data_IF_858048991149
#
_entry.id   IF_858048991149
#
_cell.length_a   1.000
_cell.length_b   1.000
_cell.length_c   1.000
_cell.angle_alpha   90.00
_cell.angle_beta   90.00
_cell.angle_gamma   90.00
#
_symmetry.space_group_name_H-M   'P 1'
#
loop_
_entity.id
_entity.type
_entity.pdbx_description
1 polymer ?
#
# COMPACT_ATOMS: atom_id res chain seq x y z
N UNK A 1 -49.83 0.87 -21.74
CA UNK A 1 -48.92 0.02 -20.93
C UNK A 1 -47.33 0.02 -21.27
N UNK A 2 -46.95 0.94 -20.42
CA UNK A 2 -46.00 1.37 -20.79
C UNK A 2 -44.56 0.49 -20.09
N UNK A 3 -43.70 -0.19 -21.11
CA UNK A 3 -42.97 -1.03 -20.66
C UNK A 3 -41.48 -0.16 -20.02
N UNK A 4 -41.15 -0.69 -18.74
CA UNK A 4 -40.22 -0.24 -18.30
C UNK A 4 -38.97 -0.68 -18.36
N UNK A 5 -37.99 -0.12 -19.25
CA UNK A 5 -36.26 -0.72 -19.38
C UNK A 5 -35.92 -0.59 -18.16
N UNK A 6 -35.41 -2.19 -17.98
CA UNK A 6 -34.33 -2.19 -16.72
C UNK A 6 -33.21 -2.63 -17.31
N UNK A 7 -32.26 -1.39 -17.02
CA UNK A 7 -30.92 -0.96 -17.32
C UNK A 7 -30.13 -2.06 -16.92
N UNK A 8 -28.96 -2.62 -17.87
CA UNK A 8 -28.40 -3.71 -17.29
C UNK A 8 -27.32 -3.15 -16.22
N UNK A 9 -26.90 -4.24 -15.75
CA UNK A 9 -26.13 -3.99 -14.47
C UNK A 9 -24.26 -4.15 -15.14
N UNK A 10 -23.83 -3.16 -15.62
CA UNK A 10 -22.44 -3.05 -15.40
C UNK A 10 -21.47 -3.64 -14.64
N UNK A 11 -21.36 -4.86 -15.13
CA UNK A 11 -20.06 -5.46 -14.24
C UNK A 11 -18.90 -4.88 -14.06
N UNK A 12 -18.55 -4.61 -12.95
CA UNK A 12 -17.18 -3.84 -12.41
C UNK A 12 -16.20 -4.46 -13.50
N UNK A 13 -14.86 -4.14 -13.54
CA UNK A 13 -13.76 -4.21 -14.04
C UNK A 13 -13.06 -5.13 -13.39
N UNK A 14 -12.24 -6.13 -12.93
CA UNK A 14 -11.95 -6.79 -11.64
C UNK A 14 -9.96 -6.19 -12.44
N UNK A 15 -10.33 -5.35 -10.81
CA UNK A 15 -8.68 -4.17 -10.77
C UNK A 15 -7.83 -5.75 -10.61
N UNK A 16 -6.60 -5.53 -11.81
CA UNK A 16 -5.34 -5.93 -11.72
C UNK A 16 -4.33 -5.62 -10.69
N UNK A 17 -4.02 -5.63 -9.41
CA UNK A 17 -3.16 -5.37 -8.80
C UNK A 17 -1.88 -5.34 -9.27
N UNK A 18 -1.07 -4.31 -10.23
CA UNK A 18 0.14 -4.25 -10.39
C UNK A 18 1.18 -4.75 -9.41
N UNK A 19 1.88 -6.21 -9.75
CA UNK A 19 2.39 -6.93 -8.81
C UNK A 19 3.28 -6.26 -7.51
N UNK A 20 2.13 -6.53 -6.36
CA UNK A 20 3.08 -6.11 -5.09
C UNK A 20 4.32 -7.63 -5.08
N UNK A 21 4.86 -6.65 -4.48
CA UNK A 21 6.57 -7.64 -4.35
C UNK A 21 5.99 -8.71 -3.62
N UNK A 22 6.01 -9.89 -3.86
CA UNK A 22 5.87 -11.34 -3.24
C UNK A 22 6.05 -10.83 -1.47
N UNK A 23 5.22 -11.01 -0.60
CA UNK A 23 5.71 -11.02 0.91
C UNK A 23 6.92 -11.60 1.00
N UNK A 24 7.00 -12.72 0.52
CA UNK A 24 8.11 -13.90 0.25
C UNK A 24 9.40 -13.34 0.25
N UNK A 25 9.41 -12.36 -1.24
CA UNK A 25 10.77 -11.51 -1.46
C UNK A 25 10.91 -9.87 -0.40
N UNK A 26 9.77 -9.56 0.32
CA UNK A 26 10.34 -8.63 1.31
C UNK A 26 10.91 -8.88 2.74
N UNK A 27 9.88 -10.07 3.06
CA UNK A 27 10.81 -10.79 4.44
C UNK A 27 12.22 -11.45 4.36
N UNK A 28 12.09 -11.73 3.37
CA UNK A 28 13.59 -12.58 2.79
C UNK A 28 15.02 -11.45 2.80
N UNK A 29 14.38 -10.38 2.17
CA UNK A 29 15.13 -9.13 2.43
C UNK A 29 15.11 -8.29 3.72
N UNK A 30 14.61 -8.24 4.41
CA UNK A 30 14.22 -7.93 6.33
C UNK A 30 15.20 -8.54 6.66
N UNK A 31 14.77 -9.89 6.70
CA UNK A 31 15.53 -11.38 7.43
C UNK A 31 17.24 -10.72 7.22
N UNK A 32 17.60 -10.99 5.78
CA UNK A 32 18.97 -10.53 5.36
C UNK A 32 19.58 -9.09 6.04
N UNK A 33 18.60 -8.56 6.02
CA UNK A 33 19.00 -7.03 6.74
C UNK A 33 19.20 -7.16 8.32
N UNK A 34 18.39 -7.97 8.79
CA UNK A 34 18.65 -7.97 10.38
C UNK A 34 19.71 -8.59 10.72
N UNK A 35 19.75 -9.72 10.02
CA UNK A 35 21.17 -10.64 9.95
C UNK A 35 22.23 -10.08 9.66
N UNK A 36 22.55 -9.24 9.01
CA UNK A 36 23.79 -7.97 8.68
C UNK A 36 24.13 -7.27 10.06
N UNK A 37 22.53 -6.68 10.10
CA UNK A 37 22.92 -5.23 11.16
C UNK A 37 23.51 -6.09 12.30
N UNK A 38 23.01 -7.10 12.36
CA UNK A 38 23.55 -8.03 14.01
C UNK A 38 24.58 -8.76 14.20
N UNK A 39 25.52 -8.61 13.15
CA UNK A 39 26.79 -9.31 12.58
C UNK A 39 27.83 -7.73 12.69
N UNK A 40 27.37 -6.65 12.25
CA UNK A 40 27.99 -5.93 11.95
C UNK A 40 27.70 -5.40 13.90
N UNK A 41 26.80 -5.43 14.18
CA UNK A 41 26.69 -5.03 15.66
C UNK A 41 27.77 -5.71 16.55
N UNK A 42 27.69 -6.56 16.18
CA UNK A 42 28.56 -8.11 16.71
C UNK A 42 30.40 -7.74 16.70
N UNK A 43 30.54 -7.31 15.05
CA UNK A 43 32.00 -7.26 14.77
C UNK A 43 32.33 -5.72 15.27
N UNK A 44 31.79 -4.99 14.92
CA UNK A 44 32.15 -3.19 15.31
C UNK A 44 31.81 -2.26 16.36
N UNK A 45 30.72 -3.23 17.48
CA UNK A 45 29.94 -2.52 18.45
C UNK A 45 29.30 -1.40 17.92
N UNK A 46 28.20 -1.34 18.89
CA UNK A 46 26.73 0.02 18.87
C UNK A 46 27.92 1.43 18.09
N UNK A 47 28.48 1.92 18.11
CA UNK A 47 29.15 3.34 18.47
C UNK A 47 29.68 3.49 16.18
N UNK A 48 30.07 2.14 16.07
CA UNK A 48 30.12 2.00 14.54
C UNK A 48 29.09 2.72 13.26
N UNK A 49 29.89 3.50 12.78
CA UNK A 49 28.75 4.47 11.44
C UNK A 49 28.24 3.09 10.55
N UNK A 50 29.23 2.42 10.46
CA UNK A 50 28.43 1.14 9.25
C UNK A 50 27.52 -0.13 10.48
N UNK A 51 27.55 0.40 11.80
CA UNK A 51 25.98 -0.04 12.72
C UNK A 51 25.17 0.63 12.23
N UNK A 52 25.19 1.75 12.70
CA UNK A 52 23.64 2.88 12.49
C UNK A 52 23.63 2.55 10.93
N UNK A 53 24.23 2.63 9.98
CA UNK A 53 24.02 2.51 8.30
C UNK A 53 22.78 1.19 8.20
N UNK A 54 23.73 -0.09 8.80
CA UNK A 54 23.00 -1.06 8.61
C UNK A 54 21.76 -1.32 9.10
N UNK A 55 21.45 -0.67 10.69
CA UNK A 55 20.10 -0.57 11.34
C UNK A 55 18.76 0.27 10.48
N UNK A 56 19.85 1.88 9.93
CA UNK A 56 18.59 2.40 8.91
C UNK A 56 18.21 1.84 8.15
N UNK A 57 18.85 1.18 7.46
CA UNK A 57 18.39 -0.03 6.20
C UNK A 57 17.19 -0.83 6.27
N UNK A 58 17.35 -1.41 7.72
CA UNK A 58 16.46 -2.28 8.82
C UNK A 58 15.39 -1.50 8.78
N UNK A 59 15.40 -0.56 9.45
CA UNK A 59 14.27 0.78 9.45
C UNK A 59 13.38 1.14 8.68
N UNK A 60 14.21 1.65 6.86
CA UNK A 60 13.97 1.76 5.67
C UNK A 60 12.98 0.57 5.34
N UNK A 61 13.33 -0.98 5.52
CA UNK A 61 12.41 -1.96 4.74
C UNK A 61 11.14 -1.75 5.43
N UNK A 62 11.29 -1.73 7.15
CA UNK A 62 10.09 -1.55 7.42
C UNK A 62 8.97 -0.58 7.47
N UNK A 63 9.65 0.86 7.54
CA UNK A 63 8.83 1.65 6.86
C UNK A 63 8.54 1.57 5.47
N UNK A 64 9.11 1.22 4.47
CA UNK A 64 8.43 0.80 3.59
C UNK A 64 7.16 -0.20 3.09
N UNK A 65 7.43 -1.02 4.37
CA UNK A 65 6.21 -2.35 4.40
C UNK A 65 5.11 -1.23 5.35
N UNK A 66 5.32 -0.72 6.31
CA UNK A 66 4.18 -0.10 6.95
C UNK A 66 3.01 1.04 6.27
N UNK A 67 4.35 1.84 4.83
CA UNK A 67 3.45 2.74 3.73
C UNK A 67 2.67 2.20 3.00
N UNK A 68 2.92 0.65 2.63
CA UNK A 68 2.32 -0.04 1.60
C UNK A 68 0.55 0.17 1.76
N UNK A 69 0.12 0.94 0.86
CA UNK A 69 -1.23 1.15 0.89
C UNK A 69 -2.28 0.07 1.24
N UNK A 70 -2.69 0.37 2.39
CA UNK A 70 -3.38 -0.25 2.71
C UNK A 70 -4.90 -0.55 2.23
N UNK A 71 -5.84 -1.31 1.64
CA UNK A 71 -6.76 -1.00 0.27
C UNK A 71 -7.60 -0.76 1.47
N UNK A 72 -7.96 0.49 1.43
CA UNK A 72 -8.75 0.99 2.15
C UNK A 72 -10.21 0.97 1.76
N UNK A 73 -11.31 0.34 3.04
CA UNK A 73 -12.40 0.04 2.50
C UNK A 73 -13.11 1.30 1.77
N UNK A 74 -12.32 2.75 2.35
CA UNK A 74 -12.63 3.91 1.34
C UNK A 74 -12.94 3.98 0.11
N UNK A 75 -12.48 3.05 -0.71
CA UNK A 75 -12.70 3.13 -2.14
C UNK A 75 -13.96 3.42 -2.51
N UNK A 76 -15.09 2.52 -2.15
CA UNK A 76 -16.77 2.28 -2.12
C UNK A 76 -16.60 3.35 -2.56
N UNK A 77 -16.85 4.55 -1.44
CA UNK A 77 -17.74 6.22 -1.95
C UNK A 77 -16.46 6.60 -2.63
N UNK A 78 -15.17 6.77 -3.09
CA UNK A 78 -14.42 7.48 -3.31
C UNK A 78 -14.58 7.42 -4.98
N UNK A 79 -14.74 6.18 -5.45
CA UNK A 79 -14.94 5.43 -6.58
C UNK A 79 -16.17 5.56 -6.96
N UNK A 80 -17.30 5.52 -6.30
CA UNK A 80 -19.05 5.87 -6.49
C UNK A 80 -18.91 7.02 -6.75
N UNK A 81 -18.25 8.26 -6.43
CA UNK A 81 -18.13 9.90 -6.36
C UNK A 81 -17.84 9.92 -7.73
N UNK A 82 -16.19 9.68 -8.01
CA UNK A 82 -15.66 9.30 -9.29
C UNK A 82 -16.65 9.02 -10.21
N UNK A 83 -17.17 7.96 -10.11
CA UNK A 83 -18.46 7.93 -11.36
C UNK A 83 -19.66 8.46 -11.77
N UNK A 84 -20.04 8.98 -10.67
CA UNK A 84 -21.33 10.05 -10.23
C UNK A 84 -21.16 11.48 -9.68
N UNK A 85 -19.88 11.53 -10.47
CA UNK A 85 -20.08 13.63 -9.37
C UNK A 85 -21.53 14.32 -9.37
N UNK A 86 -22.49 14.10 -10.15
CA UNK A 86 -23.27 14.60 -9.48
C UNK A 86 -24.51 14.38 -8.92
N UNK A 87 -23.93 13.21 -8.29
CA UNK A 87 -24.63 12.66 -7.01
C UNK A 87 -24.58 13.73 -5.90
N UNK A 88 -25.59 13.65 -5.35
CA UNK A 88 -25.76 14.89 -3.93
C UNK A 88 -24.47 14.83 -2.88
N UNK A 89 -24.52 13.30 -2.79
CA UNK A 89 -23.51 12.72 -1.89
C UNK A 89 -22.35 13.13 -2.39
N UNK A 90 -22.11 13.04 -3.21
CA UNK A 90 -20.80 13.69 -4.39
C UNK A 90 -20.13 15.43 -4.20
N UNK A 91 -20.76 16.60 -4.24
CA UNK A 91 -20.93 17.61 -4.45
C UNK A 91 -19.84 18.13 -3.74
N UNK A 92 -18.29 18.72 -4.06
CA UNK A 92 -17.60 19.40 -3.46
C UNK A 92 -18.14 20.87 -4.21
N UNK A 93 -18.10 21.96 -2.95
CA UNK A 93 -17.83 22.82 -3.80
C UNK A 93 -16.53 23.64 -3.18
N UNK A 94 -15.79 23.90 -4.46
CA UNK A 94 -14.23 24.66 -3.69
C UNK A 94 -14.59 25.73 -3.55
N UNK A 95 -13.81 26.09 -2.50
CA UNK A 95 -14.32 27.39 -1.77
C UNK A 95 -13.37 28.56 -2.14
#
# INVERSE_FOLDING_TARGET
MTNVAVAQRTTLPTFNPLAQPSTSTFDNRLKAALEHARRLTHMYGYQSADVAIAWETVEELETAKSHQPVPSCQYSFDYYCAENPEALECRSYDC
#
